data_IF_872323452159
#
_entry.id   IF_872323452159
#
_cell.length_a   1.000
_cell.length_b   1.000
_cell.length_c   1.000
_cell.angle_alpha   90.00
_cell.angle_beta   90.00
_cell.angle_gamma   90.00
#
_symmetry.space_group_name_H-M   'P 1'
#
loop_
_entity.id
_entity.type
_entity.pdbx_description
1 polymer ?
#
# COMPACT_ATOMS: atom_id res chain seq x y z
N UNK A 1 23.44 6.55 14.51
CA UNK A 1 24.36 6.00 13.45
C UNK A 1 23.06 5.47 12.79
N UNK A 2 22.98 5.68 11.58
CA UNK A 2 21.86 4.92 10.58
C UNK A 2 21.57 3.40 10.81
N UNK A 3 22.36 3.18 11.18
CA UNK A 3 22.29 1.31 12.25
C UNK A 3 21.36 1.48 13.31
N UNK A 4 21.29 2.01 14.34
CA UNK A 4 21.14 2.47 15.38
C UNK A 4 18.81 3.28 15.30
N UNK A 5 19.19 3.74 14.18
CA UNK A 5 17.94 4.37 13.35
C UNK A 5 16.94 3.58 12.91
N UNK A 6 17.83 2.37 12.20
CA UNK A 6 16.70 1.18 11.50
C UNK A 6 15.89 0.28 12.68
N UNK A 7 16.91 -0.19 13.33
CA UNK A 7 17.08 -0.76 14.74
C UNK A 7 15.52 -0.30 15.42
N UNK A 8 15.73 1.07 15.26
CA UNK A 8 13.76 1.84 16.08
C UNK A 8 13.00 2.13 15.16
N UNK A 9 12.62 1.48 13.83
CA UNK A 9 11.68 1.67 13.04
C UNK A 9 11.34 0.61 13.36
N UNK A 10 9.70 0.63 13.33
CA UNK A 10 8.71 -0.25 13.03
C UNK A 10 8.84 -1.03 11.20
N UNK A 11 9.27 -2.24 11.37
CA UNK A 11 8.68 -3.22 9.95
C UNK A 11 8.38 -4.32 10.10
N UNK A 12 7.39 -4.50 8.86
CA UNK A 12 6.15 -5.29 8.62
C UNK A 12 6.53 -6.14 7.58
N UNK A 13 7.28 -6.80 7.93
CA UNK A 13 7.65 -7.53 6.52
C UNK A 13 6.93 -8.79 5.61
N UNK A 14 5.79 -9.20 6.50
CA UNK A 14 4.34 -9.74 5.63
C UNK A 14 3.98 -8.38 5.10
N UNK A 15 4.03 -7.27 4.94
CA UNK A 15 3.68 -6.53 3.92
C UNK A 15 4.67 -6.09 3.29
N UNK A 16 4.41 -6.88 1.44
CA UNK A 16 5.07 -6.35 0.67
C UNK A 16 5.06 -4.93 -0.68
N UNK A 17 3.92 -4.79 -0.83
CA UNK A 17 3.29 -4.15 -1.20
C UNK A 17 3.30 -2.89 -0.83
N UNK A 18 2.46 -1.37 -1.41
CA UNK A 18 1.70 -0.35 -1.31
C UNK A 18 0.58 0.21 -0.98
N UNK A 19 0.00 0.63 -0.40
CA UNK A 19 -1.39 1.28 -0.54
C UNK A 19 -1.70 2.03 -1.83
N UNK A 20 -2.68 1.75 -2.77
CA UNK A 20 -3.13 2.85 -3.54
C UNK A 20 -4.71 3.78 -3.34
N UNK A 21 -4.68 4.62 -4.21
CA UNK A 21 -6.15 5.01 -4.16
C UNK A 21 -6.32 4.77 -5.97
N UNK A 22 -7.92 4.31 -5.90
CA UNK A 22 -8.72 4.45 -7.32
C UNK A 22 -10.25 5.20 -7.33
N UNK A 23 -10.38 5.68 -8.53
CA UNK A 23 -11.62 5.76 -8.61
C UNK A 23 -12.19 4.61 -9.92
N UNK A 24 -12.95 3.43 -9.40
CA UNK A 24 -13.46 2.34 -10.01
C UNK A 24 -14.89 2.66 -10.36
N UNK A 25 -15.63 2.10 -10.71
CA UNK A 25 -16.67 1.44 -11.30
C UNK A 25 -17.51 0.60 -10.47
N UNK A 26 -18.49 0.36 -10.28
CA UNK A 26 -18.65 -0.84 -8.66
C UNK A 26 -19.41 -2.13 -9.64
N UNK A 27 -19.56 -3.33 -9.37
CA UNK A 27 -19.79 -4.29 -9.57
C UNK A 27 -21.66 -4.32 -9.72
N UNK A 28 -22.54 -3.23 -9.71
CA UNK A 28 -23.97 -2.90 -9.53
C UNK A 28 -24.20 -3.28 -10.80
N UNK A 29 -25.13 -3.94 -11.13
CA UNK A 29 -25.60 -3.66 -12.86
C UNK A 29 -26.53 -2.63 -12.99
N UNK A 30 -27.19 -1.88 -12.19
CA UNK A 30 -27.92 -1.02 -12.53
C UNK A 30 -27.73 0.53 -11.46
N UNK A 31 -26.31 0.45 -11.54
CA UNK A 31 -25.62 1.90 -10.83
C UNK A 31 -25.65 3.16 -11.60
N UNK A 32 -26.54 4.10 -10.87
CA UNK A 32 -27.14 4.71 -12.00
C UNK A 32 -25.58 6.02 -12.02
N UNK A 33 -25.24 5.70 -10.96
CA UNK A 33 -23.73 6.49 -11.25
C UNK A 33 -22.82 6.47 -12.68
N UNK A 34 -22.76 4.82 -12.06
CA UNK A 34 -21.67 4.20 -13.06
C UNK A 34 -22.29 4.37 -14.65
N UNK A 35 -23.61 4.40 -15.07
CA UNK A 35 -24.24 5.08 -16.25
C UNK A 35 -24.38 5.85 -16.22
N UNK A 36 -24.33 6.46 -15.69
CA UNK A 36 -24.00 8.36 -16.65
C UNK A 36 -22.67 8.67 -16.67
N UNK A 37 -21.82 7.87 -16.48
CA UNK A 37 -20.32 7.55 -16.63
C UNK A 37 -19.33 8.15 -15.45
N UNK A 38 -19.81 8.49 -14.17
CA UNK A 38 -19.22 8.77 -13.35
C UNK A 38 -18.43 7.84 -12.73
N UNK A 39 -17.34 7.53 -12.14
CA UNK A 39 -17.00 6.48 -10.81
C UNK A 39 -16.64 6.78 -9.51
N UNK A 40 -16.66 5.89 -8.65
CA UNK A 40 -16.33 6.03 -7.07
C UNK A 40 -15.60 5.75 -6.35
N UNK A 41 -15.07 6.51 -5.36
CA UNK A 41 -14.07 6.28 -4.80
C UNK A 41 -13.54 7.89 -4.10
N UNK A 42 -12.04 8.22 -3.55
CA UNK A 42 -11.24 7.30 -3.85
C UNK A 42 -11.54 5.56 -2.71
N UNK A 43 -10.92 4.85 -3.54
CA UNK A 43 -10.94 3.67 -2.69
C UNK A 43 -9.87 3.07 -2.32
N UNK A 44 -9.20 2.88 -1.31
CA UNK A 44 -8.04 2.42 -1.12
C UNK A 44 -7.87 0.88 -1.59
N UNK A 45 -6.78 0.45 -2.19
CA UNK A 45 -6.37 -0.56 -2.15
C UNK A 45 -4.91 -1.24 -1.78
N UNK A 46 -4.77 -2.59 -1.36
CA UNK A 46 -3.50 -3.21 -1.14
C UNK A 46 -3.03 -3.87 -2.39
N UNK A 47 -2.16 -2.92 -3.04
CA UNK A 47 -1.14 -3.36 -4.52
C UNK A 47 0.21 -4.72 -3.83
N UNK A 48 -0.15 -5.52 -4.29
CA UNK A 48 1.60 -6.49 -4.27
C UNK A 48 1.50 -7.26 -5.15
N UNK A 49 2.78 -8.18 -5.24
CA UNK A 49 2.90 -8.78 -5.76
C UNK A 49 3.41 -10.33 -5.47
N UNK A 50 2.32 -11.48 -6.06
CA UNK A 50 2.22 -12.43 -5.67
C UNK A 50 2.38 -14.12 -6.73
N UNK A 51 3.31 -14.63 -7.05
CA UNK A 51 3.93 -15.44 -7.86
C UNK A 51 4.52 -14.94 -8.70
N UNK A 52 4.95 -13.40 -8.94
CA UNK A 52 5.59 -12.41 -9.97
C UNK A 52 3.80 -11.63 -10.83
N UNK A 53 3.06 -12.10 -10.31
CA UNK A 53 1.77 -11.50 -10.13
C UNK A 53 1.14 -10.07 -9.73
N UNK A 54 0.96 -9.59 -10.33
CA UNK A 54 0.16 -8.06 -9.66
C UNK A 54 -0.69 -7.96 -9.26
N UNK A 55 -1.01 -8.16 -7.73
CA UNK A 55 -2.79 -8.48 -7.21
C UNK A 55 -3.26 -6.96 -6.18
N UNK A 56 -4.27 -7.11 -6.03
CA UNK A 56 -4.81 -6.04 -5.78
C UNK A 56 -5.94 -6.30 -4.20
N UNK A 57 -5.83 -6.05 -3.02
CA UNK A 57 -6.93 -6.15 -2.27
C UNK A 57 -7.71 -5.05 -2.09
N UNK A 58 -8.85 -4.98 -2.12
CA UNK A 58 -9.51 -3.79 -1.38
C UNK A 58 -9.58 -3.55 -0.19
N UNK A 59 -9.38 -2.48 0.41
CA UNK A 59 -9.21 -2.02 1.46
C UNK A 59 -10.53 -1.39 2.22
N UNK A 60 -11.14 -1.91 3.05
CA UNK A 60 -12.43 -1.29 3.22
C UNK A 60 -11.70 -0.26 4.96
N UNK A 61 -13.23 0.45 5.03
CA UNK A 61 -12.83 1.25 6.31
C UNK A 61 -11.99 1.01 7.06
N UNK A 62 -12.52 -0.26 7.80
CA UNK A 62 -11.98 -0.57 9.09
C UNK A 62 -10.82 -1.09 9.14
N UNK A 63 -9.83 -1.39 8.36
CA UNK A 63 -8.61 -1.84 7.81
C UNK A 63 -7.65 -0.82 7.36
N UNK A 64 -8.28 -0.14 6.23
CA UNK A 64 -7.66 0.33 5.35
C UNK A 64 -6.87 1.63 5.96
N UNK A 65 -6.79 2.43 7.41
CA UNK A 65 -5.75 2.86 8.24
C UNK A 65 -4.60 2.20 8.62
N UNK A 66 -4.45 0.93 9.36
CA UNK A 66 -4.09 0.35 9.33
C UNK A 66 -2.55 -0.15 8.92
N UNK A 67 -3.32 -0.60 7.14
CA UNK A 67 -2.60 -0.76 6.09
C UNK A 67 -1.74 0.41 5.68
N UNK A 68 -2.55 1.33 5.64
CA UNK A 68 -1.32 2.77 5.45
C UNK A 68 0.00 3.10 6.01
N UNK A 69 -0.82 2.78 7.84
CA UNK A 69 0.25 2.97 8.28
C UNK A 69 1.49 2.56 8.59
N UNK A 70 1.31 1.17 8.22
CA UNK A 70 2.45 -0.14 7.94
C UNK A 70 2.93 -0.10 7.49
N UNK A 71 2.89 0.17 5.76
CA UNK A 71 3.36 0.33 4.68
C UNK A 71 3.84 2.07 4.51
N UNK A 72 3.50 2.60 5.11
CA UNK A 72 4.36 3.91 4.79
C UNK A 72 5.63 3.78 5.88
N UNK A 73 5.53 2.64 7.46
CA UNK A 73 6.57 2.53 8.29
C UNK A 73 7.48 1.17 7.31
N UNK A 74 7.35 0.60 6.17
CA UNK A 74 8.00 -0.22 5.73
C UNK A 74 8.90 0.86 4.78
N UNK A 75 8.35 1.81 4.08
CA UNK A 75 8.89 2.54 2.81
C UNK A 75 10.32 3.45 3.71
N UNK A 76 10.01 3.26 5.39
CA UNK A 76 11.17 4.19 5.97
C UNK A 76 12.05 3.20 5.95
N UNK A 77 11.84 2.33 7.09
CA UNK A 77 12.51 1.37 7.11
C UNK A 77 13.78 0.93 5.76
N UNK A 78 12.70 0.48 4.66
CA UNK A 78 13.58 0.26 3.02
C UNK A 78 14.28 1.15 2.51
N UNK A 79 13.95 2.32 3.27
CA UNK A 79 14.76 3.79 2.44
C UNK A 79 16.11 4.06 3.67
N UNK A 80 16.39 4.02 5.06
CA UNK A 80 17.02 3.41 6.00
C UNK A 80 17.86 2.50 5.33
N UNK A 81 17.36 1.12 5.17
CA UNK A 81 18.10 0.18 4.89
C UNK A 81 18.87 0.10 3.90
N UNK A 82 18.05 1.03 2.63
CA UNK A 82 18.91 1.10 0.87
C UNK A 82 20.11 2.12 1.79
N UNK A 83 20.14 3.00 2.23
CA UNK A 83 20.94 4.01 2.61
C UNK A 83 22.47 3.52 3.11
N UNK A 84 22.30 2.99 4.03
CA UNK A 84 22.96 2.51 4.67
C UNK A 84 23.75 1.24 3.67
N UNK A 85 23.15 0.10 2.75
CA UNK A 85 24.06 -0.45 2.05
C UNK A 85 24.95 0.11 0.43
N UNK A 86 24.23 1.37 0.29
CA UNK A 86 24.92 2.79 -0.52
C UNK A 86 26.34 2.69 0.41
N UNK A 87 26.24 2.94 1.32
CA UNK A 87 27.21 3.50 2.41
C UNK A 87 28.26 2.38 2.84
N UNK A 88 28.10 1.40 2.77
CA UNK A 88 28.36 -0.19 3.00
C UNK A 88 29.39 -0.43 1.40
N UNK A 89 28.86 -0.30 0.38
CA UNK A 89 29.55 -0.57 -0.95
C UNK A 89 30.95 0.64 -1.28
#
# INVERSE_FOLDING_TARGET
MLQEELEHLEHYPELTGTVITKLVRCSRPNCAACAAGYFHGPNAYYQYYEDGQLKEKYLGKKVREEYIRKTEANKKYDAVAAEIRTLEE
#
